data_IF_602547864462
#
_entry.id   IF_602547864462
#
_cell.length_a   1.000
_cell.length_b   1.000
_cell.length_c   1.000
_cell.angle_alpha   90.00
_cell.angle_beta   90.00
_cell.angle_gamma   90.00
#
_symmetry.space_group_name_H-M   'P 1'
#
loop_
_entity.id
_entity.type
_entity.pdbx_description
1 polymer ?
#
# COMPACT_ATOMS: atom_id res chain seq x y z
N UNK A 1 58.13 12.14 -16.28
CA UNK A 1 56.41 12.01 -15.54
C UNK A 1 55.68 11.57 -16.71
N UNK A 2 55.07 10.38 -15.72
CA UNK A 2 54.59 9.42 -17.36
C UNK A 2 53.19 10.17 -17.58
N UNK A 3 53.00 10.89 -18.69
CA UNK A 3 51.99 11.28 -19.22
C UNK A 3 50.23 10.42 -19.45
N UNK A 4 50.87 8.91 -19.72
CA UNK A 4 49.95 8.06 -19.81
C UNK A 4 49.71 7.59 -18.43
N UNK A 5 49.86 7.62 -17.44
CA UNK A 5 49.72 7.17 -16.15
C UNK A 5 48.38 8.73 -16.08
N UNK A 6 49.29 9.94 -16.06
CA UNK A 6 47.85 10.97 -16.00
C UNK A 6 46.95 10.82 -16.79
N UNK A 7 47.03 10.39 -18.07
CA UNK A 7 45.71 10.12 -18.94
C UNK A 7 44.63 9.29 -18.24
N UNK A 8 45.21 7.91 -17.81
CA UNK A 8 44.31 7.34 -16.91
C UNK A 8 43.91 7.15 -16.48
N UNK A 9 44.11 8.20 -15.07
CA UNK A 9 43.98 8.63 -13.83
C UNK A 9 43.10 9.96 -14.48
N UNK A 10 42.84 10.66 -15.04
CA UNK A 10 41.75 11.51 -15.68
C UNK A 10 40.77 10.99 -16.10
N UNK A 11 40.81 9.67 -17.16
CA UNK A 11 39.63 9.01 -17.55
C UNK A 11 38.29 8.39 -16.25
N UNK A 12 39.75 7.68 -15.14
CA UNK A 12 38.98 7.12 -13.83
C UNK A 12 38.57 8.32 -13.33
N UNK A 13 38.88 9.68 -13.05
CA UNK A 13 38.19 10.47 -12.75
C UNK A 13 36.89 11.10 -13.06
N UNK A 14 37.18 11.29 -14.57
CA UNK A 14 35.82 11.57 -15.22
C UNK A 14 34.42 10.67 -15.16
N UNK A 15 34.75 9.08 -14.99
CA UNK A 15 33.74 7.91 -15.04
C UNK A 15 33.08 8.17 -13.56
N UNK A 16 33.94 8.48 -12.20
CA UNK A 16 33.21 8.57 -11.11
C UNK A 16 32.32 9.90 -11.19
N UNK A 17 32.96 10.99 -11.63
CA UNK A 17 31.70 11.98 -11.60
C UNK A 17 30.62 11.80 -12.14
N UNK A 18 30.69 11.35 -13.52
CA UNK A 18 29.44 10.99 -14.25
C UNK A 18 28.33 9.95 -13.12
N UNK A 19 28.79 8.79 -12.69
CA UNK A 19 28.03 7.94 -12.22
C UNK A 19 27.53 8.55 -10.67
N UNK A 20 27.82 9.70 -9.87
CA UNK A 20 27.55 10.25 -9.02
C UNK A 20 26.15 11.22 -9.35
N UNK A 21 25.52 11.85 -10.47
CA UNK A 21 23.97 11.88 -10.68
C UNK A 21 23.31 11.13 -11.49
N UNK A 22 23.21 10.16 -11.36
CA UNK A 22 22.52 8.94 -10.91
C UNK A 22 22.12 8.61 -9.62
N UNK A 23 22.22 9.18 -8.63
CA UNK A 23 21.66 8.49 -7.74
C UNK A 23 20.38 9.09 -7.00
N UNK A 24 19.12 9.08 -7.26
CA UNK A 24 17.71 9.05 -7.22
C UNK A 24 17.65 8.99 -5.80
N UNK A 25 17.73 9.71 -4.70
CA UNK A 25 17.38 8.97 -3.29
C UNK A 25 15.55 8.94 -3.57
N UNK A 26 15.11 7.65 -2.98
CA UNK A 26 14.09 7.35 -3.19
C UNK A 26 13.66 8.20 -1.64
N UNK A 27 12.10 9.26 -1.83
CA UNK A 27 11.41 10.02 -1.38
C UNK A 27 10.97 8.88 -0.29
N UNK A 28 10.27 8.74 0.16
CA UNK A 28 9.86 7.95 1.71
C UNK A 28 8.26 8.09 1.21
N UNK A 29 7.46 7.81 0.58
CA UNK A 29 5.84 8.33 0.10
C UNK A 29 4.91 8.05 1.61
N UNK A 30 4.80 9.09 2.07
CA UNK A 30 3.76 8.75 2.82
C UNK A 30 2.90 7.90 2.59
N UNK A 31 2.29 7.58 3.72
CA UNK A 31 1.49 6.21 3.72
C UNK A 31 0.22 6.63 3.32
N UNK A 32 -0.67 6.02 1.88
CA UNK A 32 -1.89 6.38 1.65
C UNK A 32 -2.87 6.59 3.02
N UNK A 33 -3.48 7.51 3.05
CA UNK A 33 -4.69 8.18 4.18
C UNK A 33 -5.71 8.01 3.45
N UNK A 34 -7.03 7.62 4.15
CA UNK A 34 -8.32 7.22 3.69
C UNK A 34 -9.06 8.69 3.48
N UNK A 35 -9.73 9.17 2.75
CA UNK A 35 -10.24 10.52 3.21
C UNK A 35 -11.42 10.38 3.87
N UNK A 36 -12.23 9.20 3.89
CA UNK A 36 -13.58 9.38 5.08
C UNK A 36 -13.66 7.86 5.68
N UNK A 37 -13.74 7.73 7.05
CA UNK A 37 -13.66 6.20 7.32
C UNK A 37 -12.44 5.84 7.96
N UNK A 38 -12.33 4.51 8.03
CA UNK A 38 -11.42 3.91 8.92
C UNK A 38 -11.19 2.35 8.44
N UNK A 39 -10.14 1.94 8.73
CA UNK A 39 -10.16 -0.19 8.54
C UNK A 39 -9.71 -0.87 9.56
N UNK A 40 -9.95 -1.65 9.71
CA UNK A 40 -9.38 -2.37 10.84
C UNK A 40 -9.21 -3.87 10.14
N UNK A 41 -7.84 -4.47 10.30
CA UNK A 41 -7.47 -5.95 9.82
C UNK A 41 -7.29 -6.82 11.19
N UNK A 42 -8.58 -7.80 11.62
CA UNK A 42 -7.88 -8.54 12.71
C UNK A 42 -7.90 -9.98 12.18
N UNK A 43 -6.23 -10.17 12.68
CA UNK A 43 -5.66 -11.60 12.23
C UNK A 43 -6.00 -12.30 13.45
N UNK A 44 -6.45 -13.57 13.23
CA UNK A 44 -6.18 -14.78 14.90
C UNK A 44 -4.66 -15.27 14.70
N UNK A 45 -4.06 -15.25 15.72
CA UNK A 45 -2.81 -15.58 15.76
C UNK A 45 -2.18 -17.39 15.22
N UNK A 46 -2.97 -17.75 14.83
CA UNK A 46 -3.15 -19.22 14.38
C UNK A 46 -3.81 -19.41 12.89
N UNK A 47 -4.44 -17.95 12.54
CA UNK A 47 -4.82 -18.30 11.22
C UNK A 47 -4.41 -17.93 10.24
N UNK A 48 -4.56 -18.28 8.98
CA UNK A 48 -4.35 -17.72 7.60
C UNK A 48 -5.74 -16.73 7.07
N UNK A 49 -6.88 -16.41 7.80
CA UNK A 49 -7.53 -15.73 7.90
C UNK A 49 -7.39 -14.90 8.31
N UNK A 50 -8.49 -13.44 7.97
CA UNK A 50 -8.60 -12.25 8.95
C UNK A 50 -9.67 -11.27 8.33
N UNK A 51 -10.32 -10.92 9.35
CA UNK A 51 -11.58 -10.31 8.76
C UNK A 51 -11.22 -8.88 9.16
N UNK A 52 -11.51 -8.41 7.83
CA UNK A 52 -11.42 -6.96 7.36
C UNK A 52 -12.64 -6.11 7.86
N UNK A 53 -12.73 -4.99 8.58
CA UNK A 53 -14.00 -4.56 9.19
C UNK A 53 -13.65 -3.06 8.52
N UNK A 54 -14.64 -2.28 8.01
CA UNK A 54 -14.79 -0.71 7.72
C UNK A 54 -15.78 -0.40 8.14
N UNK A 55 -15.00 1.11 9.28
CA UNK A 55 -15.79 2.04 9.94
C UNK A 55 -16.12 3.10 9.41
N UNK A 56 -17.21 4.19 9.87
CA UNK A 56 -17.65 5.64 9.22
C UNK A 56 -16.37 6.51 10.00
N UNK A 57 -16.50 7.71 10.17
CA UNK A 57 -15.83 8.61 11.09
C UNK A 57 -16.30 8.47 12.43
N UNK A 58 -17.88 8.30 12.71
CA UNK A 58 -18.30 8.14 13.87
C UNK A 58 -18.65 6.73 14.08
N UNK A 59 -17.61 5.88 13.79
CA UNK A 59 -17.03 4.25 14.39
C UNK A 59 -18.05 3.41 14.31
N UNK A 60 -19.22 3.76 13.47
CA UNK A 60 -20.48 2.77 12.93
C UNK A 60 -19.83 1.92 12.04
N UNK A 61 -20.06 0.89 12.18
CA UNK A 61 -19.46 -0.42 11.07
C UNK A 61 -20.47 -0.28 9.53
N UNK A 62 -19.64 -0.57 9.03
CA UNK A 62 -19.99 -0.36 7.20
C UNK A 62 -20.23 -1.90 6.74
N UNK A 63 -19.23 -2.52 7.30
CA UNK A 63 -19.07 -3.87 5.98
C UNK A 63 -17.80 -4.72 6.96
N UNK A 64 -18.05 -6.07 7.17
CA UNK A 64 -16.55 -6.68 7.26
C UNK A 64 -17.07 -7.99 6.52
N UNK A 65 -15.42 -8.25 6.30
CA UNK A 65 -15.35 -9.31 5.23
C UNK A 65 -14.78 -10.31 5.94
N UNK A 66 -14.58 -11.56 6.02
CA UNK A 66 -13.36 -12.30 6.54
C UNK A 66 -12.88 -13.07 4.96
N UNK A 67 -11.24 -12.94 5.03
CA UNK A 67 -10.64 -13.57 3.68
C UNK A 67 -10.20 -14.51 4.30
N UNK A 68 -9.93 -15.56 3.43
CA UNK A 68 -8.63 -16.83 3.92
C UNK A 68 -7.47 -16.73 3.29
N UNK A 69 -6.88 -15.45 3.54
CA UNK A 69 -5.49 -14.79 3.44
C UNK A 69 -4.83 -14.13 4.61
N UNK A 70 -3.93 -13.93 4.84
CA UNK A 70 -3.24 -13.26 5.49
C UNK A 70 -2.86 -11.73 4.83
N UNK A 71 -3.25 -10.80 5.32
CA UNK A 71 -2.90 -9.55 4.86
C UNK A 71 -1.65 -8.66 5.48
N UNK A 72 -0.61 -8.31 4.49
CA UNK A 72 0.12 -7.25 5.31
C UNK A 72 -0.24 -6.33 5.62
N UNK A 73 -0.35 -5.70 6.58
CA UNK A 73 -0.67 -4.32 6.43
C UNK A 73 0.29 -3.15 6.53
N UNK A 74 1.64 -3.76 6.89
CA UNK A 74 3.28 -2.85 6.54
C UNK A 74 2.96 -2.50 5.38
N UNK A 75 2.62 -3.28 4.14
CA UNK A 75 3.28 -2.92 2.28
C UNK A 75 2.03 -1.99 2.05
N UNK A 76 2.51 -0.80 1.77
CA UNK A 76 2.01 -0.12 0.96
C UNK A 76 1.09 -0.07 -0.06
N UNK A 77 0.58 -1.59 -0.80
CA UNK A 77 0.04 -2.08 -1.85
C UNK A 77 -1.23 -2.45 -1.11
N UNK A 78 -1.72 -3.09 0.12
CA UNK A 78 -2.27 -3.70 0.95
C UNK A 78 -3.18 -2.65 1.21
N UNK A 79 -2.57 -1.08 2.51
CA UNK A 79 -3.26 -0.01 2.56
C UNK A 79 -3.85 0.57 1.57
N UNK A 80 -3.33 0.52 -0.24
CA UNK A 80 -3.99 1.50 -1.02
C UNK A 80 -5.22 0.62 -1.52
N UNK A 81 -5.16 -0.85 -1.46
CA UNK A 81 -6.32 -1.27 -1.95
C UNK A 81 -7.15 -1.63 -0.93
N UNK A 82 -6.84 -1.59 0.24
CA UNK A 82 -8.30 -1.03 1.51
C UNK A 82 -8.51 -0.06 1.56
N UNK A 83 -7.51 0.51 1.34
CA UNK A 83 -8.71 2.35 0.83
C UNK A 83 -9.21 2.70 -0.28
N UNK A 84 -9.23 1.94 -1.75
CA UNK A 84 -10.01 1.50 -2.37
C UNK A 84 -10.86 0.86 -2.23
N UNK A 85 -11.22 -0.20 -1.46
CA UNK A 85 -11.99 -1.19 -0.72
C UNK A 85 -13.01 -0.15 -0.01
N UNK A 86 -12.69 0.62 1.32
CA UNK A 86 -12.89 1.46 1.99
C UNK A 86 -13.73 2.66 1.18
N UNK A 87 -13.27 3.32 0.36
CA UNK A 87 -13.94 4.09 -0.21
C UNK A 87 -15.15 3.40 -1.72
N UNK A 88 -15.28 2.44 -1.67
CA UNK A 88 -16.47 2.12 -2.38
C UNK A 88 -17.17 1.61 -1.69
N UNK A 89 -17.16 0.75 0.04
CA UNK A 89 -17.57 1.11 0.84
C UNK A 89 -18.88 1.72 1.01
N UNK A 90 -17.77 3.21 1.53
CA UNK A 90 -18.33 4.54 1.93
C UNK A 90 -19.34 4.93 0.83
N UNK A 91 -19.08 5.17 -0.32
CA UNK A 91 -19.64 5.43 -1.02
C UNK A 91 -21.14 4.69 -1.46
N UNK A 92 -21.50 3.14 -1.49
CA UNK A 92 -22.58 2.57 -1.04
C UNK A 92 -23.26 3.15 0.27
N UNK A 93 -22.64 3.28 1.26
CA UNK A 93 -23.06 3.14 2.49
C UNK A 93 -24.11 4.56 3.08
N UNK A 94 -23.13 5.51 1.75
CA UNK A 94 -23.75 7.24 2.18
C UNK A 94 -25.31 7.33 0.87
N UNK A 95 -25.32 6.47 0.01
CA UNK A 95 -25.96 6.31 -1.31
C UNK A 95 -27.56 5.33 -0.22
N UNK A 96 -26.86 3.94 0.47
CA UNK A 96 -28.10 3.03 1.49
C UNK A 96 -28.61 3.10 2.17
N UNK A 97 -27.81 3.49 3.22
CA UNK A 97 -27.44 3.65 4.68
C UNK A 97 -27.97 2.22 5.06
N UNK A 98 -27.17 1.38 4.29
CA UNK A 98 -27.57 -0.11 4.59
C UNK A 98 -26.25 -0.86 4.55
N UNK A 99 -25.96 -1.93 5.34
CA UNK A 99 -25.19 -2.83 5.20
C UNK A 99 -24.84 -4.04 4.34
N UNK A 100 -24.00 -3.66 3.51
CA UNK A 100 -24.26 -4.39 2.43
C UNK A 100 -23.32 -5.64 2.37
N UNK A 101 -24.34 -6.95 2.87
CA UNK A 101 -24.07 -8.04 3.40
C UNK A 101 -23.21 -8.93 1.77
N UNK A 102 -23.71 -8.59 0.77
CA UNK A 102 -23.32 -9.96 -0.17
C UNK A 102 -22.14 -9.42 -1.18
N UNK A 103 -21.74 -8.16 -0.80
CA UNK A 103 -20.52 -7.57 -1.67
C UNK A 103 -19.45 -8.44 -1.19
N UNK A 104 -18.24 -8.57 -1.43
CA UNK A 104 -17.07 -9.21 -1.61
C UNK A 104 -15.74 -8.16 -2.15
N UNK A 105 -15.59 -6.64 -1.21
CA UNK A 105 -14.87 -6.36 -1.88
C UNK A 105 -13.09 -5.72 -1.62
N UNK A 106 -12.83 -6.88 -0.28
CA UNK A 106 -11.43 -6.91 -0.28
C UNK A 106 -11.29 -8.03 -1.12
N UNK A 107 -11.91 -9.44 -0.99
CA UNK A 107 -11.69 -10.83 -1.81
C UNK A 107 -11.36 -10.28 -2.81
N UNK A 108 -12.11 -9.59 -4.05
CA UNK A 108 -11.71 -9.53 -5.40
C UNK A 108 -10.16 -8.22 -5.38
N UNK A 109 -9.96 -7.75 -4.60
CA UNK A 109 -8.66 -6.94 -4.81
C UNK A 109 -7.38 -8.00 -4.88
N UNK A 110 -7.76 -8.79 -4.03
CA UNK A 110 -6.59 -9.91 -3.33
C UNK A 110 -6.79 -11.04 -4.21
N UNK A 111 -7.36 -11.33 -5.28
CA UNK A 111 -7.89 -12.65 -6.05
C UNK A 111 -6.81 -12.64 -7.18
N UNK A 112 -6.36 -11.84 -7.71
CA UNK A 112 -5.14 -11.68 -8.32
C UNK A 112 -4.08 -11.90 -8.32
N UNK A 113 -3.39 -13.34 -8.95
CA UNK A 113 -2.06 -13.90 -9.07
C UNK A 113 -2.25 -13.75 -10.45
#
# INVERSE_FOLDING_TARGET
MNTISQIRLAFVAIMLVAFSFAAKAQMKSEPPVAKEGFWVVETPAKSHECTVRFYTNDHKLIYEETVNRSLNIKRLQTKRLLNIALEQAMFVWNATHQIPTDRQWVAVRFEKK
#
